data_IF_137791606284
#
_entry.id   IF_137791606284
#
_cell.length_a   1.000
_cell.length_b   1.000
_cell.length_c   1.000
_cell.angle_alpha   90.00
_cell.angle_beta   90.00
_cell.angle_gamma   90.00
#
_symmetry.space_group_name_H-M   'P 1'
#
loop_
_entity.id
_entity.type
_entity.pdbx_description
1 polymer ?
#
# COMPACT_ATOMS: atom_id res chain seq x y z
N UNK A 1 -46.29 20.72 -12.67
CA UNK A 1 -45.57 19.62 -11.41
C UNK A 1 -45.40 18.25 -11.73
N UNK A 2 -45.75 17.79 -12.95
CA UNK A 2 -45.14 16.44 -13.31
C UNK A 2 -43.65 16.92 -13.50
N UNK A 3 -43.40 17.78 -14.33
CA UNK A 3 -42.16 17.81 -14.94
C UNK A 3 -40.77 18.39 -13.46
N UNK A 4 -41.59 19.43 -12.78
CA UNK A 4 -40.90 19.18 -11.46
C UNK A 4 -40.20 17.73 -10.82
N UNK A 5 -41.45 17.34 -10.36
CA UNK A 5 -41.05 15.94 -9.51
C UNK A 5 -40.08 15.29 -10.38
N UNK A 6 -40.15 15.03 -11.60
CA UNK A 6 -39.58 13.91 -12.91
C UNK A 6 -37.67 14.79 -12.58
N UNK A 7 -37.56 16.32 -12.86
CA UNK A 7 -36.60 16.65 -12.58
C UNK A 7 -35.89 16.59 -11.23
N UNK A 8 -36.50 16.27 -10.09
CA UNK A 8 -36.31 16.24 -8.65
C UNK A 8 -36.02 14.73 -8.32
N UNK A 9 -36.63 14.06 -9.01
CA UNK A 9 -36.02 12.49 -9.19
C UNK A 9 -34.93 12.21 -9.68
N UNK A 10 -34.74 12.40 -11.13
CA UNK A 10 -33.41 12.66 -11.87
C UNK A 10 -32.02 12.94 -10.95
N UNK A 11 -32.11 14.00 -10.16
CA UNK A 11 -31.06 15.04 -9.25
C UNK A 11 -31.29 13.72 -8.08
N UNK A 12 -31.91 13.23 -7.58
CA UNK A 12 -31.89 12.32 -6.35
C UNK A 12 -30.99 11.30 -7.09
N UNK A 13 -31.51 10.58 -8.30
CA UNK A 13 -30.97 9.50 -8.63
C UNK A 13 -29.01 9.53 -8.90
N UNK A 14 -28.74 10.76 -9.33
CA UNK A 14 -27.41 11.02 -10.08
C UNK A 14 -26.50 11.24 -8.76
N UNK A 15 -26.97 11.84 -7.51
CA UNK A 15 -26.60 12.24 -6.34
C UNK A 15 -26.08 10.43 -5.95
N UNK A 16 -27.26 9.76 -5.61
CA UNK A 16 -26.98 8.28 -4.97
C UNK A 16 -26.18 7.39 -6.05
N UNK A 17 -26.09 7.53 -6.92
CA UNK A 17 -25.22 7.20 -8.13
C UNK A 17 -23.99 7.34 -8.03
N UNK A 18 -23.92 8.74 -7.85
CA UNK A 18 -21.95 8.80 -8.02
C UNK A 18 -21.75 8.51 -6.32
N UNK A 19 -22.37 9.09 -4.93
CA UNK A 19 -22.52 8.56 -3.91
C UNK A 19 -21.89 6.85 -3.89
N UNK A 20 -22.84 5.96 -4.68
CA UNK A 20 -22.74 4.56 -4.99
C UNK A 20 -20.58 4.44 -5.18
N UNK A 21 -20.82 4.95 -6.70
CA UNK A 21 -19.27 5.28 -7.06
C UNK A 21 -18.02 5.79 -6.11
N UNK A 22 -18.29 6.62 -5.40
CA UNK A 22 -17.48 7.26 -4.74
C UNK A 22 -17.34 6.35 -3.55
N UNK A 23 -17.92 5.46 -2.75
CA UNK A 23 -18.34 4.80 -1.97
C UNK A 23 -17.67 3.36 -2.38
N UNK A 24 -17.81 3.13 -3.59
CA UNK A 24 -17.16 1.57 -4.21
C UNK A 24 -15.64 1.88 -4.11
N UNK A 25 -15.18 3.03 -4.71
CA UNK A 25 -14.00 3.32 -4.98
C UNK A 25 -12.68 3.43 -3.67
N UNK A 26 -13.92 4.10 -2.80
CA UNK A 26 -12.85 4.26 -1.63
C UNK A 26 -13.25 3.61 -0.44
N UNK A 27 -14.37 2.93 -0.26
CA UNK A 27 -14.45 1.32 0.76
C UNK A 27 -14.11 0.11 -0.04
N UNK A 28 -13.30 0.07 -1.08
CA UNK A 28 -12.83 -0.76 -1.15
C UNK A 28 -11.89 -1.61 -0.71
N UNK A 29 -12.38 -2.64 0.40
CA UNK A 29 -11.55 -3.28 1.66
C UNK A 29 -10.25 -3.80 1.40
N UNK A 30 -9.38 -3.47 1.94
CA UNK A 30 -8.30 -3.45 1.73
C UNK A 30 -8.01 -5.34 1.14
N UNK A 31 -7.13 -5.40 0.23
CA UNK A 31 -7.09 -6.44 -0.16
C UNK A 31 -6.49 -7.27 0.78
N UNK A 32 -7.20 -8.31 1.49
CA UNK A 32 -6.89 -9.88 1.82
C UNK A 32 -5.53 -10.30 0.73
N UNK A 33 -4.82 -11.12 1.08
CA UNK A 33 -3.94 -11.61 0.63
C UNK A 33 -4.63 -13.13 0.36
N UNK A 34 -4.79 -13.17 -1.35
CA UNK A 34 -5.80 -14.65 -1.35
C UNK A 34 -5.37 -15.72 -1.16
N UNK A 35 -5.87 -16.97 -0.60
CA UNK A 35 -5.22 -17.94 -0.41
C UNK A 35 -4.46 -18.80 -1.57
N UNK A 36 -4.51 -18.68 -2.80
CA UNK A 36 -3.21 -18.56 -3.32
C UNK A 36 -1.81 -17.77 -3.05
N UNK A 37 -2.26 -16.54 -3.02
CA UNK A 37 -1.11 -15.77 -2.35
C UNK A 37 -0.41 -16.26 -1.11
N UNK A 38 -0.94 -16.94 -0.51
CA UNK A 38 -0.93 -17.04 0.87
C UNK A 38 0.02 -18.69 1.06
N UNK A 39 -0.63 -19.42 0.46
CA UNK A 39 0.21 -21.10 -0.04
C UNK A 39 1.27 -20.79 -0.91
N UNK A 40 1.77 -19.93 -1.75
CA UNK A 40 2.48 -19.64 -1.97
C UNK A 40 4.02 -19.20 -0.75
N UNK A 41 3.50 -19.20 0.39
CA UNK A 41 4.16 -18.21 1.31
C UNK A 41 4.35 -19.58 2.15
N UNK A 42 5.51 -20.80 1.82
CA UNK A 42 6.25 -21.70 2.66
C UNK A 42 6.21 -20.95 4.58
N UNK A 43 5.52 -21.67 5.03
CA UNK A 43 6.11 -21.59 6.34
C UNK A 43 5.32 -20.27 7.13
N UNK A 44 4.41 -20.02 6.57
CA UNK A 44 3.04 -19.02 7.62
C UNK A 44 2.23 -19.85 7.92
N UNK A 45 2.16 -19.96 9.54
CA UNK A 45 0.85 -21.34 9.97
C UNK A 45 -0.24 -20.32 9.87
N UNK A 46 0.11 -18.51 9.47
CA UNK A 46 -1.25 -17.69 10.28
C UNK A 46 -1.28 -17.06 9.03
N UNK A 47 -2.34 -16.90 8.08
CA UNK A 47 -2.42 -15.78 7.15
C UNK A 47 -2.83 -14.59 7.50
N UNK A 48 -3.38 -14.07 8.99
CA UNK A 48 -3.32 -13.39 9.93
C UNK A 48 -1.85 -11.99 10.41
N UNK A 49 -0.85 -13.05 10.54
CA UNK A 49 0.44 -12.16 10.83
C UNK A 49 0.63 -11.01 9.51
N UNK A 50 0.60 -11.08 8.15
CA UNK A 50 0.96 -10.97 6.75
C UNK A 50 -0.12 -9.57 6.30
N UNK A 51 0.98 -8.33 7.11
CA UNK A 51 0.54 -6.89 6.37
C UNK A 51 0.87 -6.42 5.62
N UNK A 52 -0.19 -5.70 4.20
CA UNK A 52 -0.28 -5.09 3.99
C UNK A 52 0.76 -3.80 3.95
N UNK A 53 1.86 -3.72 3.40
CA UNK A 53 2.77 -2.81 3.27
C UNK A 53 2.56 -0.84 2.48
N UNK A 54 2.04 -1.50 1.18
CA UNK A 54 1.63 -0.77 -0.24
C UNK A 54 0.59 -0.92 -0.64
N UNK A 55 0.01 0.64 -0.72
CA UNK A 55 -1.48 0.73 -1.11
C UNK A 55 -0.83 1.54 -2.74
N UNK A 56 -1.55 1.30 -3.90
CA UNK A 56 -1.94 2.06 -4.93
C UNK A 56 -2.25 3.41 -4.59
N UNK A 57 -1.99 4.26 -5.00
CA UNK A 57 -2.94 5.81 -5.12
C UNK A 57 -3.36 5.28 -6.66
N UNK A 58 -5.12 5.91 -6.74
CA UNK A 58 -5.29 6.29 -7.81
C UNK A 58 -4.98 7.04 -8.49
N UNK A 59 -4.53 7.07 -9.21
CA UNK A 59 -4.09 8.53 -10.40
C UNK A 59 -3.60 8.00 -11.55
N UNK A 60 -5.20 7.95 -12.32
CA UNK A 60 -5.01 8.05 -13.89
C UNK A 60 -4.30 7.23 -14.64
N UNK A 61 -3.74 5.99 -14.04
CA UNK A 61 -2.74 5.50 -15.15
C UNK A 61 -1.18 6.00 -14.62
N UNK A 62 -1.17 7.18 -14.70
CA UNK A 62 0.15 7.81 -13.99
C UNK A 62 1.15 7.38 -13.50
N UNK A 63 0.28 6.53 -12.13
CA UNK A 63 1.10 5.85 -10.97
C UNK A 63 2.16 4.98 -10.95
N UNK A 64 1.83 3.82 -12.38
CA UNK A 64 3.21 3.54 -12.60
C UNK A 64 4.54 3.97 -13.29
N UNK A 65 4.47 4.78 -13.46
CA UNK A 65 5.85 5.56 -13.65
C UNK A 65 6.39 5.87 -12.81
N UNK A 66 5.67 6.11 -11.39
CA UNK A 66 6.57 6.89 -10.13
C UNK A 66 6.31 5.59 -9.23
N UNK A 67 5.72 4.63 -9.16
CA UNK A 67 5.41 3.65 -8.42
C UNK A 67 5.49 2.14 -8.60
N UNK A 68 6.68 1.30 -8.20
CA UNK A 68 6.61 -0.41 -8.42
C UNK A 68 5.53 -0.79 -8.79
N UNK A 69 5.23 -1.89 -9.48
CA UNK A 69 3.94 -2.77 -10.33
C UNK A 69 3.80 -3.31 -8.75
N UNK A 70 4.68 -4.21 -8.26
CA UNK A 70 4.55 -5.12 -7.24
C UNK A 70 3.69 -4.70 -5.83
N UNK A 71 3.10 -5.51 -5.18
CA UNK A 71 2.85 -5.18 -3.67
C UNK A 71 3.57 -5.78 -2.86
N UNK A 72 3.85 -5.14 -1.84
CA UNK A 72 4.78 -5.36 -1.28
C UNK A 72 3.90 -5.60 0.56
N UNK A 73 4.36 -6.64 1.19
CA UNK A 73 3.81 -6.89 2.35
C UNK A 73 4.62 -7.46 3.52
N UNK A 74 4.39 -7.50 4.27
CA UNK A 74 5.87 -8.14 5.44
C UNK A 74 4.62 -8.69 6.65
N UNK A 75 5.66 -9.32 7.11
CA UNK A 75 5.58 -10.49 9.00
C UNK A 75 6.57 -9.68 9.88
N UNK A 76 6.70 -10.43 10.56
CA UNK A 76 7.53 -9.92 11.83
C UNK A 76 9.14 -10.04 10.99
N UNK A 77 9.40 -10.94 10.38
CA UNK A 77 10.42 -11.49 10.14
C UNK A 77 11.22 -11.50 8.56
N UNK A 78 10.11 -10.92 7.48
CA UNK A 78 10.17 -11.06 5.90
C UNK A 78 9.68 -9.65 5.19
N UNK A 79 10.10 -9.82 3.89
CA UNK A 79 8.89 -8.73 3.59
C UNK A 79 8.78 -9.25 2.21
N UNK A 80 7.60 -9.46 1.86
CA UNK A 80 7.32 -10.23 0.51
C UNK A 80 7.08 -9.29 -0.79
N UNK A 81 6.98 -9.70 -1.80
CA UNK A 81 7.21 -8.88 -2.95
C UNK A 81 6.63 -9.95 -3.46
N UNK A 82 5.25 -9.45 -4.23
CA UNK A 82 4.02 -9.97 -5.23
C UNK A 82 4.31 -9.61 -6.51
N UNK A 83 4.38 -9.96 -7.79
CA UNK A 83 4.32 -9.52 -8.74
C UNK A 83 3.01 -10.50 -9.38
N UNK A 84 1.42 -9.38 -9.61
CA UNK A 84 0.74 -10.53 -10.15
C UNK A 84 -0.47 -11.26 -9.36
N UNK A 85 -0.01 -11.53 -8.11
CA UNK A 85 -0.35 -12.25 -7.65
C UNK A 85 0.76 -13.77 -7.10
N UNK A 86 1.76 -13.51 -7.55
CA UNK A 86 2.85 -14.63 -7.46
C UNK A 86 3.92 -14.07 -6.79
N UNK A 87 4.62 -14.69 -5.98
CA UNK A 87 5.49 -14.06 -4.83
C UNK A 87 6.57 -13.89 -5.87
N UNK A 88 7.29 -12.64 -5.80
CA UNK A 88 8.26 -12.93 -6.81
C UNK A 88 9.90 -12.23 -6.35
N UNK A 89 10.11 -12.56 -4.43
CA UNK A 89 10.74 -11.73 -3.63
C UNK A 89 10.58 -12.38 -2.56
N UNK A 90 11.09 -12.77 -1.41
CA UNK A 90 11.43 -12.72 0.15
C UNK A 90 12.77 -11.78 0.39
N UNK A 91 12.80 -10.89 1.19
CA UNK A 91 13.96 -10.75 2.04
C UNK A 91 13.59 -10.92 3.44
N UNK A 92 14.53 -10.51 4.25
CA UNK A 92 14.79 -10.53 5.46
C UNK A 92 15.00 -9.02 5.98
N UNK A 93 15.21 -8.37 7.29
CA UNK A 93 15.10 -7.23 7.16
C UNK A 93 16.30 -6.30 7.76
N UNK A 94 17.01 -7.11 7.66
CA UNK A 94 18.98 -7.34 7.55
C UNK A 94 19.26 -6.78 6.22
N UNK A 95 18.25 -7.37 5.07
CA UNK A 95 18.72 -7.39 3.81
C UNK A 95 18.05 -5.99 3.14
N UNK A 96 17.65 -5.38 4.01
CA UNK A 96 17.22 -3.67 3.94
C UNK A 96 18.64 -2.77 3.23
N UNK A 97 19.03 -2.68 2.57
CA UNK A 97 20.32 -1.53 2.26
C UNK A 97 19.67 0.11 2.72
N UNK A 98 18.52 0.32 2.02
CA UNK A 98 18.07 2.05 2.31
C UNK A 98 16.53 2.06 2.41
N UNK A 99 16.07 2.75 3.24
CA UNK A 99 14.67 2.75 3.10
C UNK A 99 14.47 4.22 3.67
N UNK A 100 14.21 4.98 2.91
CA UNK A 100 13.70 6.27 2.38
C UNK A 100 12.82 6.98 1.79
N UNK A 101 12.33 8.22 2.20
CA UNK A 101 10.88 9.10 1.33
C UNK A 101 12.05 9.66 0.01
N UNK A 102 11.45 9.51 -0.88
CA UNK A 102 11.49 10.27 -2.62
C UNK A 102 11.09 11.47 -2.63
N UNK A 103 11.69 12.69 -3.28
CA UNK A 103 10.92 13.53 -3.46
C UNK A 103 9.79 14.26 -4.07
N UNK A 104 9.18 12.74 -4.57
CA UNK A 104 7.92 12.79 -5.27
C UNK A 104 6.89 12.73 -4.58
N UNK A 105 5.93 13.29 -4.80
CA UNK A 105 4.59 12.99 -4.13
C UNK A 105 3.14 12.55 -5.05
N UNK A 106 2.25 12.12 -4.46
CA UNK A 106 1.04 12.02 -5.33
C UNK A 106 -0.21 12.00 -4.51
N UNK A 107 -0.64 12.79 -4.80
CA UNK A 107 -2.07 13.18 -4.24
C UNK A 107 -1.80 13.34 -2.59
N UNK A 108 -0.78 14.18 -2.48
CA UNK A 108 -0.41 14.17 -1.49
C UNK A 108 0.43 13.08 -0.69
N UNK A 109 0.47 12.14 -0.78
CA UNK A 109 0.95 10.90 -0.66
C UNK A 109 3.13 11.33 -0.84
N UNK A 110 3.76 11.02 0.17
CA UNK A 110 4.89 11.20 0.10
C UNK A 110 4.84 9.28 -0.83
N UNK A 111 6.25 9.31 -1.99
CA UNK A 111 6.76 7.83 -2.34
C UNK A 111 7.82 7.66 -1.47
N UNK A 112 7.73 6.42 -1.12
CA UNK A 112 8.58 6.26 -0.18
C UNK A 112 9.65 5.06 -1.31
N UNK A 113 10.88 4.89 -0.91
CA UNK A 113 12.00 3.73 -1.63
C UNK A 113 12.68 2.76 -0.80
N UNK A 114 12.37 1.74 -0.99
CA UNK A 114 13.30 0.55 -0.57
C UNK A 114 14.17 -0.27 -1.46
N UNK A 115 15.23 -0.28 -0.94
CA UNK A 115 16.30 -0.87 -1.67
C UNK A 115 17.12 -2.21 -1.14
N UNK A 116 17.16 -3.20 -1.47
CA UNK A 116 17.69 -4.51 -0.79
C UNK A 116 19.51 -4.39 -1.59
N UNK A 117 19.85 -5.47 -0.26
CA UNK A 117 21.10 -6.11 -0.92
C UNK A 117 21.36 -6.47 -2.01
N UNK A 118 20.82 -7.35 -2.92
CA UNK A 118 21.16 -7.88 -4.01
C UNK A 118 21.34 -7.09 -5.29
N UNK A 119 21.50 -5.59 -4.31
CA UNK A 119 21.55 -4.43 -5.82
C UNK A 119 21.07 -3.45 -6.88
N UNK A 120 20.16 -4.85 -6.85
CA UNK A 120 19.03 -4.91 -8.54
C UNK A 120 17.86 -4.12 -7.91
N UNK A 121 17.51 -4.95 -6.77
CA UNK A 121 16.09 -4.75 -6.65
C UNK A 121 15.89 -3.64 -5.72
N UNK A 122 15.03 -2.26 -6.26
CA UNK A 122 14.58 -1.10 -5.63
C UNK A 122 13.26 -1.06 -5.83
N UNK A 123 12.16 -1.02 -4.97
CA UNK A 123 10.73 -0.80 -5.25
C UNK A 123 10.26 0.46 -4.15
N UNK A 124 9.51 1.50 -5.00
CA UNK A 124 9.00 2.25 -4.89
C UNK A 124 7.69 2.42 -4.59
N UNK A 125 7.03 2.91 -3.37
CA UNK A 125 5.78 2.56 -3.45
C UNK A 125 4.88 3.51 -2.16
N UNK A 126 3.79 3.71 -2.47
CA UNK A 126 2.78 4.57 -1.13
C UNK A 126 2.63 4.06 0.02
N UNK A 127 3.01 4.35 1.43
CA UNK A 127 2.64 3.18 2.24
C UNK A 127 1.08 3.22 2.69
N UNK A 128 0.66 2.05 2.94
CA UNK A 128 -1.07 1.92 3.84
C UNK A 128 -0.66 2.46 5.02
N UNK A 129 -1.38 4.23 4.79
CA UNK A 129 -1.26 5.13 6.01
C UNK A 129 -2.74 5.97 6.28
N UNK A 130 -3.33 4.72 6.34
CA UNK A 130 -4.55 4.99 6.99
C UNK A 130 -4.64 5.36 8.58
N UNK A 131 -5.70 6.20 9.04
CA UNK A 131 -6.23 6.65 10.59
C UNK A 131 -6.29 4.59 10.80
N UNK A 132 -7.04 3.67 10.47
CA UNK A 132 -7.44 2.49 10.44
C UNK A 132 -6.44 1.32 10.12
N UNK A 133 -5.15 1.47 9.44
CA UNK A 133 -4.53 1.15 9.25
C UNK A 133 -3.01 0.77 9.66
N UNK A 134 -2.26 0.89 11.01
CA UNK A 134 -1.31 0.80 11.99
C UNK A 134 -0.10 0.56 10.56
N UNK A 135 -0.45 -0.77 9.97
CA UNK A 135 0.86 -1.61 9.37
C UNK A 135 1.98 -0.66 8.67
N UNK A 136 2.16 0.25 8.46
CA UNK A 136 3.06 1.41 7.94
C UNK A 136 3.98 1.46 9.82
N UNK A 137 3.36 1.92 10.42
CA UNK A 137 4.00 2.46 11.74
C UNK A 137 4.59 0.97 11.99
N UNK A 138 3.84 -0.33 12.43
CA UNK A 138 4.45 -1.41 12.77
C UNK A 138 5.77 -2.04 12.12
N UNK A 139 5.77 -1.66 10.97
CA UNK A 139 6.76 -1.77 10.04
C UNK A 139 7.88 -0.98 9.97
N UNK A 140 7.88 0.18 10.51
CA UNK A 140 8.64 1.20 11.00
C UNK A 140 9.49 0.62 11.62
N UNK A 141 8.53 0.36 13.06
CA UNK A 141 9.36 -0.40 14.59
C UNK A 141 9.97 -1.18 14.58
N UNK A 142 9.58 -2.70 13.85
CA UNK A 142 10.27 -3.84 13.05
C UNK A 142 11.64 -3.64 12.31
N UNK A 143 11.39 -2.20 11.51
CA UNK A 143 12.74 -1.85 10.77
C UNK A 143 13.55 -1.37 11.52
N UNK A 144 13.25 -0.53 12.94
CA UNK A 144 13.82 -0.10 13.85
C UNK A 144 14.83 -0.56 14.66
N UNK A 145 13.96 -1.72 15.04
CA UNK A 145 14.51 -2.81 16.04
C UNK A 145 15.81 -3.44 15.28
N UNK A 146 15.31 -4.47 13.94
CA UNK A 146 15.72 -5.27 13.07
C UNK A 146 17.18 -4.69 12.30
N UNK A 147 16.88 -3.49 11.69
CA UNK A 147 18.21 -2.76 10.99
C UNK A 147 18.08 -1.39 10.67
N UNK A 148 18.04 -0.63 12.33
CA UNK A 148 18.05 0.96 12.29
C UNK A 148 19.00 1.28 11.17
N UNK A 149 19.71 0.94 10.74
CA UNK A 149 20.96 1.94 9.65
C UNK A 149 20.47 1.83 7.96
N UNK A 150 19.64 0.75 7.99
CA UNK A 150 18.81 0.89 7.02
C UNK A 150 18.10 2.52 6.73
N UNK A 151 17.60 2.88 7.90
CA UNK A 151 16.64 4.39 7.09
C UNK A 151 17.75 4.89 7.22
N UNK A 152 17.17 5.97 6.03
CA UNK A 152 17.98 7.12 5.70
C UNK A 152 16.90 8.27 5.97
N UNK A 153 16.27 8.43 6.00
CA UNK A 153 14.91 9.55 6.24
C UNK A 153 13.72 9.10 7.55
N UNK A 154 14.28 9.82 8.54
CA UNK A 154 13.16 9.34 9.83
C UNK A 154 11.90 9.89 9.13
N UNK A 155 10.95 9.30 9.30
CA UNK A 155 9.29 9.60 9.22
C UNK A 155 8.98 10.72 9.73
N UNK A 156 8.37 12.11 9.52
CA UNK A 156 7.75 12.87 10.50
C UNK A 156 6.52 12.57 10.83
N UNK A 157 5.96 12.40 11.67
CA UNK A 157 4.47 11.66 11.88
C UNK A 157 3.44 12.24 10.88
N UNK A 158 3.67 13.62 10.78
CA UNK A 158 2.91 14.63 9.88
C UNK A 158 2.75 14.68 8.58
N UNK A 159 3.82 13.53 8.35
CA UNK A 159 4.29 13.83 6.70
C UNK A 159 3.53 12.57 6.13
N UNK A 160 2.86 11.26 6.81
CA UNK A 160 2.33 10.62 6.52
C UNK A 160 0.95 10.44 5.89
N UNK A 161 0.10 12.16 6.52
CA UNK A 161 -1.41 12.15 6.51
C UNK A 161 -1.52 13.18 5.00
#
# INVERSE_FOLDING_TARGET
MAEALIQILIVIFSVLLLGGIIWALFCRNPRKLSSRELAAIDGISEASAVKRLSVRPFLFWMERFFISCESLWFDQNFIYVFDRQKLAARYKFEQILAFEVTKIRINHARIWRIRFADGASEYKFVPAASIFEPSFKEFLQILREKNRGAIKTEPRFWETV
#
